data_IF_561338514164
#
_entry.id   IF_561338514164
#
_cell.length_a   1.000
_cell.length_b   1.000
_cell.length_c   1.000
_cell.angle_alpha   90.00
_cell.angle_beta   90.00
_cell.angle_gamma   90.00
#
_symmetry.space_group_name_H-M   'P 1'
#
loop_
_entity.id
_entity.type
_entity.pdbx_description
1 polymer ?
#
# COMPACT_ATOMS: atom_id res chain seq x y z
N UNK A 1 33.30 27.10 -13.96
CA UNK A 1 32.35 26.05 -14.51
C UNK A 1 31.55 25.88 -13.35
N UNK A 2 30.51 25.80 -12.83
CA UNK A 2 30.11 25.26 -11.43
C UNK A 2 29.66 23.79 -11.30
N UNK A 3 29.71 22.96 -10.42
CA UNK A 3 29.98 21.50 -10.65
C UNK A 3 28.58 20.97 -10.88
N UNK A 4 28.02 19.71 -11.29
CA UNK A 4 27.32 19.32 -11.70
C UNK A 4 27.14 18.65 -10.80
N UNK A 5 25.78 18.62 -10.13
CA UNK A 5 25.21 18.05 -8.88
C UNK A 5 23.67 17.34 -9.56
N UNK A 6 23.77 15.97 -9.53
CA UNK A 6 22.36 15.53 -9.99
C UNK A 6 21.40 15.58 -8.90
N UNK A 7 19.90 15.99 -9.42
CA UNK A 7 18.85 15.48 -8.42
C UNK A 7 17.80 14.73 -8.79
N UNK A 8 17.38 13.98 -7.93
CA UNK A 8 16.34 12.95 -8.39
C UNK A 8 14.68 13.98 -8.39
N UNK A 9 14.44 13.64 -9.53
CA UNK A 9 13.33 14.67 -9.76
C UNK A 9 11.85 13.77 -9.00
N UNK A 10 11.97 12.97 -8.14
CA UNK A 10 11.42 12.30 -7.53
C UNK A 10 11.90 11.40 -6.46
N UNK A 11 12.20 12.69 -5.11
CA UNK A 11 12.21 11.61 -4.01
C UNK A 11 11.57 10.95 -3.54
N UNK A 12 11.95 10.40 -2.35
CA UNK A 12 11.09 9.45 -2.26
C UNK A 12 10.90 9.66 -0.39
N UNK A 13 9.18 9.87 -0.41
CA UNK A 13 8.97 10.22 1.09
C UNK A 13 8.88 8.94 2.11
N UNK A 14 8.65 9.49 3.64
CA UNK A 14 8.66 8.67 4.35
C UNK A 14 7.54 7.58 4.23
N UNK A 15 7.69 6.08 4.23
CA UNK A 15 7.05 5.24 4.06
C UNK A 15 6.38 4.82 5.58
N UNK A 16 5.30 5.07 5.68
CA UNK A 16 4.22 4.88 6.45
C UNK A 16 3.13 3.60 6.70
N UNK A 17 3.08 2.82 5.55
CA UNK A 17 2.51 1.23 5.37
C UNK A 17 2.97 0.43 6.33
N UNK A 18 2.05 -0.26 6.67
CA UNK A 18 2.31 -1.36 7.70
C UNK A 18 2.20 -2.13 6.60
N UNK A 19 3.12 -3.40 6.48
CA UNK A 19 3.45 -4.56 5.85
C UNK A 19 3.11 -5.66 6.74
N UNK A 20 1.91 -6.67 6.21
CA UNK A 20 1.94 -8.11 6.54
C UNK A 20 3.01 -8.82 6.09
N UNK A 21 3.72 -9.81 6.69
CA UNK A 21 4.37 -11.01 5.75
C UNK A 21 4.07 -11.96 5.29
N UNK A 22 3.97 -12.53 4.20
CA UNK A 22 3.78 -13.42 3.37
C UNK A 22 4.20 -14.58 3.55
N UNK A 23 5.45 -14.40 3.15
CA UNK A 23 6.28 -15.96 3.02
C UNK A 23 7.74 -15.60 2.73
N UNK A 24 8.51 -16.17 2.93
CA UNK A 24 10.31 -16.49 2.66
C UNK A 24 10.25 -17.33 1.77
N UNK A 25 9.63 -18.18 1.63
CA UNK A 25 10.06 -20.06 0.88
C UNK A 25 10.27 -19.34 -0.63
N UNK A 26 10.05 -18.36 -1.39
CA UNK A 26 10.53 -18.09 -2.52
C UNK A 26 11.65 -16.99 -2.89
N UNK A 27 12.39 -16.92 -1.85
CA UNK A 27 13.28 -15.46 -2.19
C UNK A 27 14.61 -16.46 -1.47
N UNK A 28 15.91 -16.47 -2.08
CA UNK A 28 17.29 -16.46 -1.93
C UNK A 28 18.03 -15.54 -2.20
N UNK A 29 19.65 -16.25 -1.35
CA UNK A 29 20.56 -14.97 -1.57
C UNK A 29 21.39 -15.49 -2.24
N UNK A 30 21.98 -14.83 -3.29
CA UNK A 30 22.88 -15.28 -4.11
C UNK A 30 23.86 -14.56 -3.84
N UNK A 31 25.56 -15.21 -3.69
CA UNK A 31 26.77 -14.69 -3.94
C UNK A 31 27.34 -14.29 -5.81
N UNK A 32 27.51 -13.29 -6.37
CA UNK A 32 27.79 -12.93 -7.65
C UNK A 32 28.84 -12.41 -7.47
N UNK A 33 30.15 -13.08 -7.74
CA UNK A 33 31.42 -11.68 -7.54
C UNK A 33 31.55 -11.13 -6.37
N UNK A 34 31.96 -10.04 -6.18
CA UNK A 34 31.69 -8.88 -4.90
C UNK A 34 30.22 -8.70 -4.22
N UNK A 35 29.15 -9.02 -5.39
CA UNK A 35 27.98 -8.35 -5.12
C UNK A 35 26.71 -9.78 -4.71
N UNK A 36 26.04 -9.10 -3.68
CA UNK A 36 24.79 -10.00 -3.24
C UNK A 36 23.63 -9.83 -3.79
N UNK A 37 22.84 -10.68 -4.46
CA UNK A 37 22.07 -11.02 -5.25
C UNK A 37 20.57 -11.87 -4.12
N UNK A 38 19.18 -10.71 -4.88
CA UNK A 38 18.02 -11.52 -4.11
C UNK A 38 17.21 -12.39 -5.31
N UNK A 39 17.64 -13.64 -5.03
CA UNK A 39 17.02 -14.78 -5.82
C UNK A 39 15.25 -14.60 -5.52
N UNK A 40 15.13 -14.35 -6.74
CA UNK A 40 13.01 -14.51 -6.05
C UNK A 40 12.05 -15.49 -7.25
N UNK A 41 11.47 -16.31 -6.92
CA UNK A 41 11.24 -17.50 -7.69
C UNK A 41 9.92 -16.96 -7.91
N UNK A 42 9.06 -16.90 -9.28
CA UNK A 42 8.54 -16.67 -10.05
C UNK A 42 6.89 -16.67 -8.98
N UNK A 43 6.57 -17.67 -8.73
CA UNK A 43 5.46 -18.22 -7.48
C UNK A 43 5.46 -17.44 -6.67
N UNK A 44 6.46 -17.00 -6.15
CA UNK A 44 6.63 -15.83 -5.33
C UNK A 44 5.68 -14.88 -5.79
N UNK A 45 6.25 -13.88 -6.99
CA UNK A 45 5.23 -12.95 -7.12
C UNK A 45 3.76 -13.48 -7.71
N UNK A 46 2.92 -14.69 -8.21
CA UNK A 46 2.00 -15.19 -8.44
C UNK A 46 1.10 -15.17 -7.02
N UNK A 47 1.81 -15.18 -5.50
CA UNK A 47 1.45 -15.39 -4.61
C UNK A 47 0.94 -13.97 -3.86
N UNK A 48 1.80 -12.98 -4.21
CA UNK A 48 1.95 -11.86 -3.81
C UNK A 48 0.72 -11.50 -4.52
N UNK A 49 0.78 -11.18 -6.11
CA UNK A 49 -0.24 -10.80 -6.67
C UNK A 49 -2.00 -11.11 -6.38
N UNK A 50 -1.64 -12.56 -6.15
CA UNK A 50 -3.29 -13.56 -5.66
C UNK A 50 -3.81 -12.64 -4.33
N UNK A 51 -2.42 -12.24 -3.35
CA UNK A 51 -3.11 -12.05 -2.26
C UNK A 51 -3.33 -10.70 -2.00
N UNK A 52 -2.98 -9.69 -2.77
CA UNK A 52 -3.21 -8.14 -3.12
C UNK A 52 -4.01 -8.02 -3.79
N UNK A 53 -4.29 -9.16 -4.21
CA UNK A 53 -5.98 -8.94 -5.47
C UNK A 53 -7.22 -9.14 -4.86
N UNK A 54 -6.93 -10.35 -3.72
CA UNK A 54 -8.05 -10.78 -2.61
C UNK A 54 -8.32 -9.47 -1.78
N UNK A 55 -7.52 -8.70 -0.98
CA UNK A 55 -7.43 -8.05 0.20
C UNK A 55 -7.75 -6.99 -0.32
N UNK A 56 -7.55 -6.28 -1.81
CA UNK A 56 -7.96 -5.06 -1.91
C UNK A 56 -9.33 -4.43 -2.63
N UNK A 57 -9.83 -6.18 -2.94
CA UNK A 57 -11.38 -6.70 -2.95
C UNK A 57 -12.35 -6.45 -2.23
N UNK A 58 -11.60 -6.62 -0.84
CA UNK A 58 -12.23 -6.88 0.26
C UNK A 58 -12.24 -5.87 1.88
N UNK A 59 -11.14 -5.18 1.28
CA UNK A 59 -10.38 -4.40 2.41
C UNK A 59 -9.98 -2.69 1.74
N UNK A 60 -10.27 -1.69 2.84
CA UNK A 60 -10.04 -0.26 2.39
C UNK A 60 -8.68 0.11 3.74
N UNK A 61 -7.87 0.82 2.39
CA UNK A 61 -6.81 1.32 4.22
C UNK A 61 -7.90 1.99 5.05
N UNK A 62 -7.20 1.85 6.75
CA UNK A 62 -8.04 2.31 7.72
C UNK A 62 -7.62 4.11 7.63
N UNK A 63 -7.38 4.50 7.09
CA UNK A 63 -7.60 5.90 6.49
C UNK A 63 -8.39 6.82 5.75
N UNK A 64 -8.51 5.70 4.76
CA UNK A 64 -10.18 5.98 4.08
C UNK A 64 -11.17 5.89 4.94
N UNK A 65 -11.48 4.41 5.48
CA UNK A 65 -12.59 4.49 6.23
C UNK A 65 -12.54 5.20 7.29
N UNK A 66 -11.45 6.22 8.04
CA UNK A 66 -11.41 7.15 8.81
C UNK A 66 -12.32 8.37 8.48
N UNK A 67 -11.64 8.49 7.38
CA UNK A 67 -12.04 9.60 6.41
C UNK A 67 -13.63 9.61 6.32
N UNK A 68 -13.99 8.60 5.65
CA UNK A 68 -15.33 8.76 5.32
C UNK A 68 -16.70 8.37 6.95
N UNK A 69 -15.62 8.08 7.77
CA UNK A 69 -16.86 7.86 9.34
C UNK A 69 -16.64 9.64 9.72
N UNK A 70 -15.53 10.68 9.29
CA UNK A 70 -15.77 11.72 9.64
C UNK A 70 -16.67 12.55 9.57
N UNK A 71 -17.12 12.16 8.27
CA UNK A 71 -18.49 12.61 7.53
C UNK A 71 -19.68 12.62 8.02
N UNK A 72 -19.73 11.67 8.96
CA UNK A 72 -21.25 11.33 10.18
C UNK A 72 -21.28 12.37 11.33
N UNK A 73 -20.00 12.76 11.53
CA UNK A 73 -19.59 13.64 12.45
C UNK A 73 -19.28 15.30 11.87
N UNK A 74 -19.85 15.55 10.89
CA UNK A 74 -19.54 16.88 10.41
C UNK A 74 -20.76 17.56 10.80
N UNK A 75 -21.09 18.56 11.13
CA UNK A 75 -21.86 19.34 11.30
C UNK A 75 -22.52 19.92 10.04
N UNK A 76 -21.65 20.32 9.19
CA UNK A 76 -21.77 20.94 8.05
C UNK A 76 -22.66 20.13 6.87
N UNK A 77 -21.88 18.64 7.14
CA UNK A 77 -22.32 17.68 5.95
C UNK A 77 -23.99 17.02 6.23
N UNK A 78 -24.19 17.45 4.43
CA UNK A 78 -26.02 16.70 4.36
C UNK A 78 -26.36 15.77 5.28
N UNK A 79 -27.45 15.65 4.86
CA UNK A 79 -28.26 13.85 5.50
C UNK A 79 -27.91 13.12 4.05
N UNK A 80 -27.91 13.45 2.91
CA UNK A 80 -27.19 12.57 1.67
C UNK A 80 -26.01 12.39 2.30
N UNK A 81 -24.98 13.37 2.86
CA UNK A 81 -24.00 12.79 2.61
C UNK A 81 -23.38 11.54 4.01
N UNK A 82 -24.15 11.77 4.70
CA UNK A 82 -24.32 10.88 5.86
C UNK A 82 -24.98 9.69 5.81
N UNK A 83 -26.44 9.87 4.76
CA UNK A 83 -26.53 8.20 4.40
C UNK A 83 -25.65 7.21 3.17
N UNK A 84 -24.97 7.89 2.81
CA UNK A 84 -23.88 7.99 1.81
C UNK A 84 -22.94 7.24 2.37
N UNK A 85 -22.05 7.86 3.46
CA UNK A 85 -20.78 7.28 4.40
C UNK A 85 -21.44 6.41 4.93
N UNK A 86 -22.71 6.60 5.88
CA UNK A 86 -23.19 5.42 6.68
C UNK A 86 -23.69 3.98 5.21
N UNK A 87 -23.75 3.83 4.46
CA UNK A 87 -23.81 2.76 3.69
C UNK A 87 -22.98 2.47 2.83
N UNK A 88 -21.66 2.69 2.61
CA UNK A 88 -20.40 2.85 2.51
C UNK A 88 -19.75 1.96 3.55
N UNK A 89 -19.57 2.33 4.70
CA UNK A 89 -18.73 1.85 5.69
C UNK A 89 -19.75 0.90 6.31
N UNK A 90 -21.18 0.32 5.93
CA UNK A 90 -21.70 -1.13 6.06
C UNK A 90 -21.26 -1.64 5.40
N UNK A 91 -20.82 -1.67 4.22
CA UNK A 91 -20.71 -2.50 3.15
C UNK A 91 -19.05 -2.97 3.06
N UNK A 92 -18.23 -1.64 3.42
CA UNK A 92 -16.70 -2.02 3.49
C UNK A 92 -16.26 -3.03 5.21
#
# INVERSE_FOLDING_TARGET
MTEFTYQDPFPLGEDKTEYKFLSDKYTSLEQLGSHQFLGIRPEGLTLLARQAMRDVSFYLRSSHNAQVACILKDPAASDNDKFVARTLLKNA
#
